data_IF_129871232991
#
_entry.id   IF_129871232991
#
_cell.length_a   1.000
_cell.length_b   1.000
_cell.length_c   1.000
_cell.angle_alpha   90.00
_cell.angle_beta   90.00
_cell.angle_gamma   90.00
#
_symmetry.space_group_name_H-M   'P 1'
#
loop_
_entity.id
_entity.type
_entity.pdbx_description
1 polymer ?
#
# COMPACT_ATOMS: atom_id res chain seq x y z
N UNK A 1 -17.52 -15.36 40.53
CA UNK A 1 -16.89 -15.54 38.90
C UNK A 1 -16.70 -14.32 38.22
N UNK A 2 -15.96 -14.05 38.24
CA UNK A 2 -15.58 -12.77 37.71
C UNK A 2 -15.57 -12.96 36.44
N UNK A 3 -16.36 -11.93 36.04
CA UNK A 3 -16.39 -11.75 34.07
C UNK A 3 -14.63 -11.14 34.22
N UNK A 4 -14.05 -12.00 33.03
CA UNK A 4 -12.82 -11.83 32.68
C UNK A 4 -13.36 -10.82 31.36
N UNK A 5 -14.15 -9.29 31.69
CA UNK A 5 -14.04 -8.13 30.32
C UNK A 5 -12.65 -8.30 29.90
N UNK A 6 -13.00 -8.98 28.69
CA UNK A 6 -11.78 -8.00 28.31
C UNK A 6 -11.98 -6.65 27.52
N UNK A 7 -10.82 -6.10 28.20
CA UNK A 7 -10.78 -4.88 27.51
C UNK A 7 -10.57 -4.77 25.92
N UNK A 8 -11.55 -4.71 25.14
CA UNK A 8 -10.89 -4.06 23.79
C UNK A 8 -10.35 -2.80 23.71
N UNK A 9 -9.15 -2.73 23.10
CA UNK A 9 -8.49 -1.32 23.23
C UNK A 9 -9.23 -0.47 22.53
N UNK A 10 -9.53 0.76 22.76
CA UNK A 10 -9.86 1.58 22.39
C UNK A 10 -9.15 2.08 20.56
N UNK A 11 -9.63 1.46 19.77
CA UNK A 11 -8.97 1.65 18.23
C UNK A 11 -10.04 3.49 18.10
N UNK A 12 -8.57 4.34 17.64
CA UNK A 12 -8.77 6.14 17.02
C UNK A 12 -8.71 5.74 15.40
N UNK A 13 -8.73 4.75 14.97
CA UNK A 13 -8.36 4.61 13.14
C UNK A 13 -9.12 5.72 13.16
N UNK A 14 -9.23 6.48 11.94
CA UNK A 14 -9.96 6.74 11.31
C UNK A 14 -11.34 5.17 10.67
N UNK A 15 -12.12 5.91 10.34
CA UNK A 15 -13.66 5.11 9.96
C UNK A 15 -13.76 5.17 8.29
N UNK A 16 -13.00 6.40 7.49
CA UNK A 16 -13.34 6.74 6.06
C UNK A 16 -11.73 6.60 5.59
N UNK A 17 -11.58 6.13 4.41
CA UNK A 17 -10.36 6.42 3.05
C UNK A 17 -10.57 7.72 3.26
N UNK A 18 -8.86 8.65 2.97
CA UNK A 18 -9.17 10.02 2.78
C UNK A 18 -7.49 10.13 1.97
N UNK A 19 -7.60 10.93 1.33
CA UNK A 19 -6.15 11.35 0.65
C UNK A 19 -5.09 12.33 1.32
N UNK A 20 -5.35 12.27 2.63
CA UNK A 20 -5.01 13.49 3.60
C UNK A 20 -3.48 12.50 3.95
N UNK A 21 -2.95 13.20 4.53
CA UNK A 21 -1.70 12.75 5.24
C UNK A 21 -2.71 12.22 6.87
N UNK A 22 -2.36 11.03 7.33
CA UNK A 22 -2.34 10.45 8.29
C UNK A 22 -1.20 10.07 9.21
N UNK A 23 -1.15 9.85 10.81
CA UNK A 23 -0.88 9.18 11.50
C UNK A 23 -0.80 7.91 11.46
N UNK A 24 0.39 7.24 12.11
CA UNK A 24 0.37 5.81 12.29
C UNK A 24 0.80 5.52 13.06
N UNK A 25 0.03 4.62 14.55
CA UNK A 25 1.19 4.41 15.72
C UNK A 25 1.28 3.22 16.21
N UNK A 26 2.56 2.51 15.98
CA UNK A 26 2.98 1.00 16.43
C UNK A 26 2.50 0.52 17.22
N UNK A 27 2.19 -0.92 17.53
CA UNK A 27 1.19 -1.80 18.56
C UNK A 27 3.34 -2.49 19.55
N UNK A 28 4.40 -2.20 18.78
CA UNK A 28 5.63 -2.22 18.76
C UNK A 28 6.07 -1.53 18.94
N UNK A 29 7.18 -1.17 20.04
CA UNK A 29 7.84 0.06 19.88
C UNK A 29 8.86 -0.15 19.17
N UNK A 30 9.32 0.98 18.06
CA UNK A 30 10.28 1.27 17.96
C UNK A 30 11.47 1.37 18.05
N UNK A 31 12.74 0.99 17.42
CA UNK A 31 14.09 1.54 18.01
C UNK A 31 14.02 2.69 17.79
N UNK A 32 14.69 3.15 19.10
CA UNK A 32 15.08 4.85 19.05
C UNK A 32 16.41 5.48 18.09
N UNK A 33 16.65 6.68 18.00
CA UNK A 33 17.68 6.44 16.72
C UNK A 33 18.93 6.29 17.73
N UNK A 34 19.19 6.36 18.97
CA UNK A 34 20.40 6.11 19.26
C UNK A 34 20.64 4.70 19.30
N UNK A 35 19.72 3.64 19.15
CA UNK A 35 19.96 2.44 19.05
C UNK A 35 20.17 1.72 18.01
N UNK A 36 20.22 2.62 16.60
CA UNK A 36 20.50 2.19 15.61
C UNK A 36 21.65 1.82 15.50
N UNK A 37 22.30 0.72 14.88
CA UNK A 37 23.65 0.51 14.52
C UNK A 37 24.10 0.52 12.63
N UNK A 38 25.16 0.57 12.59
CA UNK A 38 25.43 0.64 11.04
C UNK A 38 24.75 -0.67 10.06
N UNK A 39 24.46 -1.70 10.89
CA UNK A 39 23.79 -2.65 10.12
C UNK A 39 22.10 -2.40 10.31
N UNK A 40 21.50 -1.87 10.88
CA UNK A 40 20.75 -1.07 11.01
C UNK A 40 20.74 0.16 9.86
N UNK A 41 21.63 1.18 9.47
CA UNK A 41 21.44 2.19 8.40
C UNK A 41 21.22 1.21 7.43
N UNK A 42 21.93 0.34 6.90
CA UNK A 42 22.39 -0.41 5.47
C UNK A 42 20.63 -1.09 5.64
N UNK A 43 20.42 -1.41 6.48
CA UNK A 43 19.08 -1.77 6.13
C UNK A 43 17.62 -1.10 6.36
N UNK A 44 17.76 0.23 6.31
CA UNK A 44 17.09 1.49 5.88
C UNK A 44 17.62 1.76 4.07
N UNK A 45 18.61 1.48 3.73
CA UNK A 45 18.67 2.03 2.44
C UNK A 45 18.84 3.24 2.02
N UNK A 46 18.53 4.07 3.11
CA UNK A 46 18.21 5.66 3.00
C UNK A 46 18.25 6.50 4.35
N UNK A 47 19.52 6.48 4.78
CA UNK A 47 19.61 7.53 6.12
C UNK A 47 18.65 8.11 6.69
N UNK A 48 17.93 8.91 5.99
CA UNK A 48 16.94 9.60 6.15
C UNK A 48 15.70 9.11 6.52
N UNK A 49 14.91 7.96 6.59
CA UNK A 49 14.42 6.69 6.80
C UNK A 49 14.20 6.78 8.63
N UNK A 50 15.44 6.50 9.13
CA UNK A 50 15.64 6.85 10.60
C UNK A 50 14.59 7.50 11.13
N UNK A 51 14.44 9.06 10.39
CA UNK A 51 13.27 9.49 11.04
C UNK A 51 11.99 9.22 11.08
N UNK A 52 11.50 8.49 10.25
CA UNK A 52 10.74 7.63 10.49
C UNK A 52 10.30 6.35 11.69
N UNK A 53 9.02 6.53 12.76
CA UNK A 53 8.76 5.35 13.46
C UNK A 53 8.55 4.08 12.98
N UNK A 54 7.65 4.00 11.78
CA UNK A 54 7.75 2.68 10.97
C UNK A 54 8.77 2.46 10.29
N UNK A 55 9.58 3.08 9.49
CA UNK A 55 11.14 2.33 9.47
C UNK A 55 12.18 1.63 10.06
N UNK A 56 12.10 2.74 11.44
CA UNK A 56 12.96 2.21 12.61
C UNK A 56 12.22 0.59 13.88
N UNK A 57 10.85 0.59 13.41
CA UNK A 57 10.44 -0.64 14.02
C UNK A 57 10.32 -1.73 13.11
N UNK A 58 10.56 -1.39 11.14
CA UNK A 58 10.72 -2.43 10.46
C UNK A 58 12.38 -2.57 10.61
N UNK A 59 13.10 -2.52 10.62
CA UNK A 59 14.83 -1.99 10.79
C UNK A 59 15.25 -3.10 11.77
N UNK A 60 14.39 -3.60 12.90
CA UNK A 60 14.27 -4.51 13.70
C UNK A 60 14.96 -6.10 13.43
N UNK A 61 14.58 -6.11 11.76
CA UNK A 61 14.55 -6.97 10.89
C UNK A 61 15.57 -6.45 9.10
N UNK A 62 16.88 -5.94 9.47
CA UNK A 62 17.44 -4.79 8.49
C UNK A 62 17.30 -5.85 7.15
N UNK A 63 17.65 -6.86 6.86
CA UNK A 63 17.58 -8.04 5.99
C UNK A 63 15.83 -7.80 5.61
N UNK A 64 15.47 -8.16 5.87
CA UNK A 64 14.42 -8.19 5.01
C UNK A 64 13.91 -6.68 5.00
N UNK A 65 13.96 -5.51 5.93
CA UNK A 65 13.80 -4.21 5.15
C UNK A 65 14.56 -3.80 4.18
N UNK A 66 15.85 -4.20 3.58
CA UNK A 66 16.84 -3.77 2.61
C UNK A 66 15.83 -4.53 1.69
N UNK A 67 15.55 -5.46 1.35
CA UNK A 67 15.06 -6.10 0.25
C UNK A 67 13.57 -5.42 -0.10
N UNK A 68 12.61 -5.85 1.03
CA UNK A 68 11.47 -4.74 0.75
C UNK A 68 11.46 -3.60 0.22
N UNK A 69 12.53 -2.85 1.00
CA UNK A 69 12.72 -1.14 0.13
C UNK A 69 13.73 -1.64 -1.31
N UNK A 70 14.58 -2.43 -1.35
CA UNK A 70 14.70 -2.21 -2.76
C UNK A 70 14.03 -2.68 -3.70
N UNK A 71 12.86 -3.55 -3.27
CA UNK A 71 12.05 -4.21 -4.35
C UNK A 71 10.58 -3.14 -4.51
N UNK A 72 10.63 -2.21 -3.97
CA UNK A 72 9.03 -1.30 -3.62
C UNK A 72 9.86 -0.03 -4.43
N UNK A 73 11.13 0.04 -4.44
CA UNK A 73 11.91 1.09 -5.40
C UNK A 73 11.51 0.43 -6.51
N UNK A 74 11.57 -0.09 -6.99
CA UNK A 74 11.91 -1.02 -8.25
C UNK A 74 10.61 -0.80 -8.51
N UNK A 75 9.52 -1.34 -8.18
CA UNK A 75 7.89 -1.28 -8.31
C UNK A 75 7.49 0.32 -8.54
N UNK A 76 8.10 0.88 -7.81
CA UNK A 76 7.60 2.57 -7.76
C UNK A 76 8.50 3.77 -8.47
N UNK A 77 9.80 3.10 -8.75
CA UNK A 77 10.53 3.75 -9.34
C UNK A 77 11.39 4.14 -10.64
N UNK A 78 11.22 2.80 -10.72
CA UNK A 78 11.11 2.24 -12.17
C UNK A 78 10.94 3.26 -13.60
N UNK A 79 11.27 4.20 -14.01
CA UNK A 79 11.14 5.18 -15.11
C UNK A 79 11.18 4.37 -16.54
N UNK A 80 12.10 3.14 -16.54
CA UNK A 80 12.51 2.90 -17.90
C UNK A 80 11.66 2.22 -18.47
N UNK A 81 10.63 1.56 -18.41
CA UNK A 81 9.26 1.17 -19.15
C UNK A 81 8.36 0.36 -17.91
N UNK A 82 7.59 0.15 -18.68
CA UNK A 82 5.89 -0.37 -17.98
C UNK A 82 5.47 0.51 -18.09
N UNK A 83 3.93 0.13 -17.24
CA UNK A 83 3.57 0.49 -16.40
C UNK A 83 3.38 2.23 -15.99
N UNK A 84 2.69 3.03 -15.91
CA UNK A 84 2.94 4.78 -15.96
C UNK A 84 2.94 4.58 -14.34
N UNK A 85 3.25 5.43 -13.54
CA UNK A 85 3.60 5.96 -12.27
C UNK A 85 2.63 5.65 -11.39
N UNK A 86 1.69 6.76 -11.93
CA UNK A 86 0.29 6.96 -11.50
C UNK A 86 -0.85 5.47 -11.51
N UNK A 87 -0.47 5.02 -12.25
CA UNK A 87 -1.22 3.18 -12.29
C UNK A 87 -0.64 2.41 -11.58
N UNK A 88 0.82 2.37 -11.14
CA UNK A 88 1.51 2.04 -10.12
C UNK A 88 1.13 2.24 -8.68
N UNK A 89 1.36 3.36 -8.52
CA UNK A 89 0.07 3.93 -7.63
C UNK A 89 -1.64 3.38 -7.21
N UNK A 90 -2.36 3.27 -8.45
CA UNK A 90 -3.36 3.19 -8.60
C UNK A 90 -3.75 1.42 -7.80
N UNK A 91 -3.11 1.03 -8.29
CA UNK A 91 -3.05 -0.81 -8.13
C UNK A 91 -2.63 -1.17 -6.55
N UNK A 92 -1.42 -0.01 -6.34
CA UNK A 92 -1.49 0.21 -4.47
C UNK A 92 -2.72 0.39 -4.48
N UNK A 93 -3.36 1.24 -4.26
CA UNK A 93 -4.64 2.19 -3.46
C UNK A 93 -5.51 1.16 -3.85
N UNK A 94 -5.72 0.37 -5.00
CA UNK A 94 -7.18 -0.51 -5.16
C UNK A 94 -6.71 -1.96 -3.97
N UNK A 95 -5.53 -2.61 -3.87
CA UNK A 95 -4.92 -3.16 -3.19
C UNK A 95 -5.45 -3.01 -1.22
N UNK A 96 -4.87 -2.24 -1.46
CA UNK A 96 -4.76 -1.23 0.34
C UNK A 96 -6.28 -0.66 0.97
N UNK A 97 -7.08 -0.18 -0.52
CA UNK A 97 -8.84 0.13 -0.33
C UNK A 97 -9.25 -1.39 0.25
N UNK A 98 -9.53 -2.39 -0.49
CA UNK A 98 -9.65 -3.77 -0.39
C UNK A 98 -9.42 -4.76 0.84
N UNK A 99 -7.81 -4.19 1.55
CA UNK A 99 -8.14 -5.02 2.71
C UNK A 99 -8.42 -4.06 3.55
N UNK A 100 -8.62 -2.92 3.54
CA UNK A 100 -8.66 -2.02 4.56
C UNK A 100 -8.19 -1.47 5.50
N UNK A 101 -6.72 -1.38 4.68
CA UNK A 101 -5.25 -0.38 5.28
C UNK A 101 -5.40 1.01 4.76
N UNK A 102 -6.38 1.62 5.90
CA UNK A 102 -6.84 3.29 5.76
C UNK A 102 -5.26 3.68 5.50
N UNK A 103 -3.60 3.79 6.32
CA UNK A 103 -2.74 4.14 6.02
C UNK A 103 -1.85 4.34 4.95
N UNK A 104 -1.80 2.83 4.53
CA UNK A 104 -1.25 2.12 2.99
C UNK A 104 -2.37 3.01 1.63
N UNK A 105 -3.10 3.09 1.83
CA UNK A 105 -4.70 4.16 0.84
C UNK A 105 -3.84 5.16 0.75
N UNK A 106 -4.29 6.19 1.83
CA UNK A 106 -4.14 7.07 2.17
C UNK A 106 -2.52 7.76 1.10
N UNK A 107 -1.41 7.17 1.54
CA UNK A 107 -0.27 7.60 1.25
C UNK A 107 -0.25 7.14 -0.55
N UNK A 108 -0.78 6.06 -1.34
CA UNK A 108 -0.67 5.95 -2.64
C UNK A 108 -2.11 6.52 -3.21
N UNK A 109 -2.67 6.52 -2.71
CA UNK A 109 -4.27 7.62 -3.46
C UNK A 109 -3.15 9.35 -3.27
N UNK A 110 -2.73 9.83 -2.66
CA UNK A 110 -2.20 10.42 -2.93
C UNK A 110 -0.87 10.96 -3.92
N UNK A 111 -0.07 9.91 -4.06
CA UNK A 111 0.81 9.74 -5.18
C UNK A 111 0.24 9.48 -6.70
N UNK A 112 -0.98 8.14 -6.51
CA UNK A 112 -2.14 8.43 -7.75
C UNK A 112 -2.31 9.93 -7.87
N UNK A 113 -2.72 10.65 -7.61
CA UNK A 113 -3.91 11.30 -7.86
C UNK A 113 -2.42 12.70 -8.27
N UNK A 114 -1.11 12.98 -7.89
CA UNK A 114 -0.19 13.71 -7.86
C UNK A 114 0.42 13.43 -9.14
N UNK A 115 0.37 12.17 -9.95
CA UNK A 115 0.94 11.65 -10.75
C UNK A 115 -0.55 11.99 -12.10
N UNK A 116 -0.97 11.28 -12.00
CA UNK A 116 -2.32 11.06 -12.60
C UNK A 116 -2.80 12.63 -13.17
N UNK A 117 -2.76 13.77 -12.18
CA UNK A 117 -3.50 14.30 -11.64
C UNK A 117 -5.17 14.75 -11.62
N UNK A 118 -5.75 13.44 -11.35
CA UNK A 118 -6.88 12.64 -11.53
C UNK A 118 -7.77 12.83 -10.23
N UNK A 119 -7.40 13.70 -9.56
CA UNK A 119 -7.70 13.47 -8.00
C UNK A 119 -8.81 13.06 -7.24
N UNK A 120 -9.73 13.70 -8.57
CA UNK A 120 -11.92 13.11 -7.86
C UNK A 120 -12.27 11.85 -8.48
N UNK A 121 -11.20 11.34 -9.21
CA UNK A 121 -11.36 9.75 -9.46
C UNK A 121 -10.83 8.90 -8.61
N UNK A 122 -9.38 9.18 -8.02
CA UNK A 122 -8.80 8.38 -6.95
C UNK A 122 -10.25 8.45 -5.95
N UNK A 123 -10.35 10.08 -5.44
CA UNK A 123 -11.55 9.73 -4.35
C UNK A 123 -12.14 8.79 -4.61
N UNK A 124 -13.37 8.64 -5.90
CA UNK A 124 -14.41 7.88 -5.97
C UNK A 124 -13.67 6.47 -5.84
N UNK A 125 -12.60 6.25 -5.80
CA UNK A 125 -11.84 5.04 -5.53
C UNK A 125 -12.39 4.41 -4.33
N UNK A 126 -11.68 5.28 -3.57
CA UNK A 126 -11.54 5.43 -1.77
C UNK A 126 -12.92 5.74 -1.61
N UNK A 127 -13.95 5.97 -1.70
CA UNK A 127 -15.12 6.05 -1.62
C UNK A 127 -15.84 5.03 -2.32
N UNK A 128 -15.73 4.35 -2.90
CA UNK A 128 -16.87 3.46 -3.64
C UNK A 128 -16.72 2.12 -3.76
N UNK A 129 -15.13 2.07 -4.12
CA UNK A 129 -13.98 1.05 -4.13
C UNK A 129 -14.05 0.42 -5.64
N UNK A 130 -14.36 -1.28 -5.51
CA UNK A 130 -14.38 -1.60 -7.05
C UNK A 130 -15.43 -0.97 -8.15
N UNK A 131 -16.98 -0.78 -7.42
CA UNK A 131 -17.93 0.10 -8.05
C UNK A 131 -17.30 1.42 -8.65
N UNK A 132 -16.58 2.15 -8.51
CA UNK A 132 -15.81 3.56 -8.72
C UNK A 132 -15.99 3.28 -10.10
N UNK A 133 -16.75 3.77 -11.49
CA UNK A 133 -16.39 4.62 -12.68
C UNK A 133 -15.24 5.16 -12.80
N UNK A 134 -14.32 4.56 -13.29
CA UNK A 134 -12.82 5.56 -13.43
C UNK A 134 -12.26 5.30 -14.70
N UNK A 135 -13.06 4.81 -15.77
CA UNK A 135 -12.96 4.92 -17.38
C UNK A 135 -11.96 3.23 -17.31
N UNK A 136 -12.17 2.88 -18.53
CA UNK A 136 -11.84 1.35 -19.31
C UNK A 136 -11.19 0.79 -18.43
N UNK A 137 -9.86 1.87 -18.73
CA UNK A 137 -8.39 1.36 -18.16
C UNK A 137 -8.18 1.33 -17.16
N UNK A 138 -8.55 2.25 -16.32
CA UNK A 138 -8.18 2.50 -14.88
C UNK A 138 -9.06 1.17 -14.06
N UNK A 139 -10.19 1.28 -14.24
CA UNK A 139 -11.29 0.23 -14.01
C UNK A 139 -10.54 -1.24 -14.01
N UNK A 140 -9.83 -1.91 -15.21
CA UNK A 140 -9.16 -2.89 -15.82
C UNK A 140 -8.10 -3.07 -14.89
N UNK A 141 -7.34 -1.86 -14.28
CA UNK A 141 -6.74 -2.00 -12.93
C UNK A 141 -6.89 -2.40 -12.08
N UNK A 142 -7.67 -1.93 -11.48
CA UNK A 142 -8.46 -1.57 -10.33
C UNK A 142 -9.20 -3.51 -10.45
N UNK A 143 -9.61 -3.46 -10.82
CA UNK A 143 -10.38 -5.22 -11.19
C UNK A 143 -9.57 -5.88 -11.13
N UNK A 144 -8.18 -6.14 -11.89
CA UNK A 144 -7.10 -7.05 -11.16
C UNK A 144 -6.70 -7.17 -10.10
N UNK A 145 -6.52 -5.57 -9.51
CA UNK A 145 -5.78 -5.42 -7.80
C UNK A 145 -6.51 -6.10 -7.14
N UNK A 146 -7.85 -5.69 -7.16
CA UNK A 146 -8.49 -6.67 -5.79
C UNK A 146 -9.11 -7.93 -6.35
N UNK A 147 -9.10 -8.77 -7.66
CA UNK A 147 -8.62 -9.74 -8.07
C UNK A 147 -7.58 -10.94 -7.18
N UNK A 148 -6.55 -10.27 -7.43
CA UNK A 148 -5.05 -10.56 -6.52
C UNK A 148 -5.17 -10.42 -5.25
N UNK A 149 -5.22 -9.50 -4.62
CA UNK A 149 -5.56 -8.99 -3.23
C UNK A 149 -6.70 -10.09 -2.97
N UNK A 150 -7.54 -11.11 -3.31
CA UNK A 150 -8.45 -11.18 -2.75
C UNK A 150 -7.95 -12.92 -2.14
N UNK A 151 -8.40 -13.49 -1.31
CA UNK A 151 -8.51 -14.80 -0.59
C UNK A 151 -9.29 -15.79 -0.35
N UNK A 152 -9.30 -16.79 -1.06
CA UNK A 152 -8.31 -17.91 -2.22
C UNK A 152 -8.09 -16.44 -3.40
N UNK A 153 -7.03 -16.01 -3.84
CA UNK A 153 -7.30 -15.05 -5.07
C UNK A 153 -8.34 -15.33 -6.02
N UNK A 154 -9.03 -14.82 -6.88
CA UNK A 154 -9.55 -14.19 -7.63
C UNK A 154 -9.53 -14.25 -9.18
N UNK A 155 -8.26 -13.81 -9.25
CA UNK A 155 -7.22 -13.43 -10.42
C UNK A 155 -7.11 -14.72 -11.60
N UNK A 156 -7.33 -14.06 -12.97
CA UNK A 156 -7.65 -15.74 -14.08
C UNK A 156 -7.14 -15.03 -15.47
N UNK A 157 -6.77 -15.76 -16.36
CA UNK A 157 -6.96 -14.98 -17.84
C UNK A 157 -7.98 -13.80 -18.04
N UNK A 158 -9.08 -14.18 -17.75
CA UNK A 158 -9.81 -12.55 -17.49
C UNK A 158 -9.46 -11.65 -17.54
N UNK A 159 -8.67 -11.45 -16.81
CA UNK A 159 -8.45 -10.37 -15.83
C UNK A 159 -7.08 -9.90 -16.49
N UNK A 160 -6.15 -10.69 -17.18
CA UNK A 160 -5.20 -10.72 -18.71
C UNK A 160 -5.65 -9.87 -19.61
N UNK A 161 -6.81 -11.02 -20.08
CA UNK A 161 -7.24 -10.35 -21.63
C UNK A 161 -8.29 -8.93 -21.22
N UNK A 162 -8.97 -8.52 -20.02
CA UNK A 162 -9.42 -7.49 -20.38
C UNK A 162 -8.48 -6.34 -19.67
N UNK A 163 -7.15 -6.31 -18.99
CA UNK A 163 -5.93 -6.13 -19.42
C UNK A 163 -5.70 -5.20 -20.15
N UNK A 164 -5.09 -6.53 -21.10
CA UNK A 164 -4.94 -6.67 -22.50
C UNK A 164 -5.71 -5.31 -23.16
N UNK A 165 -6.96 -5.65 -23.71
CA UNK A 165 -8.23 -5.14 -24.06
C UNK A 165 -8.06 -3.72 -23.97
N UNK A 166 -8.07 -3.38 -22.40
CA UNK A 166 -7.54 -1.64 -22.25
C UNK A 166 -6.07 -1.24 -22.55
N UNK A 167 -5.60 -2.05 -23.31
CA UNK A 167 -4.45 -1.72 -23.88
C UNK A 167 -3.32 -1.47 -23.27
N UNK A 168 -2.82 -2.06 -22.54
CA UNK A 168 -1.62 -2.79 -21.08
C UNK A 168 -0.90 -3.67 -22.03
N UNK A 169 0.27 -3.32 -22.04
CA UNK A 169 1.12 -4.45 -22.47
C UNK A 169 1.59 -5.64 -21.72
N UNK A 170 2.19 -6.41 -21.98
CA UNK A 170 2.81 -7.70 -20.82
C UNK A 170 3.61 -7.49 -19.84
N UNK A 171 4.37 -6.19 -20.25
CA UNK A 171 5.12 -5.45 -18.91
C UNK A 171 4.01 -4.63 -18.07
N UNK A 172 3.29 -4.23 -18.72
CA UNK A 172 2.29 -3.18 -17.64
C UNK A 172 1.48 -3.99 -16.65
N UNK A 173 0.92 -5.16 -17.18
CA UNK A 173 0.25 -6.49 -16.68
C UNK A 173 1.29 -7.15 -15.39
N UNK A 174 2.37 -7.35 -15.83
CA UNK A 174 3.30 -7.31 -14.93
C UNK A 174 3.60 -6.52 -13.74
N UNK A 175 3.50 -5.23 -13.87
CA UNK A 175 3.73 -4.65 -13.25
C UNK A 175 2.18 -4.09 -11.99
N UNK A 176 1.31 -4.34 -12.85
CA UNK A 176 -0.26 -4.05 -11.86
C UNK A 176 0.16 -5.33 -10.93
N UNK A 177 0.82 -6.45 -11.91
CA UNK A 177 0.37 -7.46 -10.46
C UNK A 177 1.08 -7.72 -9.42
N UNK A 178 2.50 -6.85 -10.15
CA UNK A 178 3.72 -7.04 -8.83
C UNK A 178 3.22 -6.16 -7.80
N UNK A 179 2.59 -4.83 -8.60
CA UNK A 179 2.13 -3.68 -7.08
C UNK A 179 1.07 -3.92 -6.47
N UNK A 180 -0.15 -5.04 -7.36
CA UNK A 180 -0.83 -5.60 -6.36
C UNK A 180 -0.16 -6.52 -5.14
N UNK A 181 0.68 -7.49 -5.35
CA UNK A 181 0.54 -8.31 -4.36
C UNK A 181 1.46 -7.68 -3.57
N UNK A 182 2.36 -6.88 -4.02
CA UNK A 182 2.85 -6.01 -2.79
C UNK A 182 2.90 -5.66 -1.84
N UNK A 183 1.61 -4.99 -2.35
CA UNK A 183 0.93 -4.35 -1.54
C UNK A 183 -0.72 -5.24 -0.52
N UNK A 184 -0.60 -6.24 -1.09
CA UNK A 184 -1.44 -7.20 -0.37
C UNK A 184 -0.59 -7.39 0.95
N UNK A 185 0.92 -7.77 0.81
CA UNK A 185 2.07 -8.17 1.47
C UNK A 185 2.03 -7.03 2.77
N UNK A 186 2.36 -5.47 2.05
CA UNK A 186 2.49 -4.61 2.74
C UNK A 186 1.44 -4.41 3.47
N UNK A 187 0.37 -4.26 3.49
CA UNK A 187 -0.81 -4.21 3.87
C UNK A 187 -1.32 -5.14 5.20
N UNK A 188 -0.77 -6.26 4.96
CA UNK A 188 -0.84 -7.27 6.18
C UNK A 188 0.02 -6.71 7.01
N UNK A 189 1.59 -6.45 6.83
CA UNK A 189 2.30 -6.07 7.57
C UNK A 189 1.97 -4.53 8.44
N UNK A 190 1.41 -3.87 7.75
CA UNK A 190 0.90 -2.38 8.51
C UNK A 190 -0.30 -2.72 9.48
N UNK A 191 -1.20 -3.30 9.03
CA UNK A 191 -2.53 -3.54 9.61
C UNK A 191 -1.84 -4.81 10.96
N UNK A 192 -1.09 -5.59 11.27
CA UNK A 192 -0.66 -5.94 12.43
C UNK A 192 0.46 -5.74 13.09
N UNK A 193 1.02 -4.32 12.71
CA UNK A 193 2.14 -3.74 13.35
C UNK A 193 1.77 -2.94 14.29
N UNK A 194 0.45 -2.34 14.03
CA UNK A 194 -0.03 -0.88 14.48
C UNK A 194 -1.26 -0.48 13.61
N UNK A 195 -1.61 0.74 14.03
CA UNK A 195 -2.84 1.10 13.28
C UNK A 195 -2.93 3.08 12.94
N UNK A 196 -3.54 3.35 11.75
CA UNK A 196 -3.78 4.75 11.38
C UNK A 196 -4.19 5.57 12.86
N UNK A 197 -3.74 6.36 12.54
CA UNK A 197 -4.42 7.85 13.37
C UNK A 197 -4.86 8.61 12.43
N UNK A 198 -5.94 9.46 12.72
CA UNK A 198 -6.27 10.63 12.30
C UNK A 198 -5.50 12.10 12.27
N UNK A 199 -5.59 12.70 11.09
CA UNK A 199 -4.72 13.59 10.29
C UNK A 199 -4.45 14.44 11.72
N UNK A 200 -3.36 15.25 12.06
CA UNK A 200 -2.83 15.82 12.92
C UNK A 200 -2.91 17.34 12.97
#
# INVERSE_FOLDING_TARGET
MTENTIAVPVHNAPAAFTQEEIGWTPWIDPLSESELTDRHYAGLVEEARAKSAYFRLLVRDPEVLEARTKLDKDIFYNTRSGLPRAERELAATAASRFNGCIYCASVHSRFASHHSKRKQDVQRLLDDGIEADLGERWNAIVAASVAITATPTAFDHSHVERLSAAGLDELEIADVIHGAAFFNWANRLMLTLGEPTPAK
#
